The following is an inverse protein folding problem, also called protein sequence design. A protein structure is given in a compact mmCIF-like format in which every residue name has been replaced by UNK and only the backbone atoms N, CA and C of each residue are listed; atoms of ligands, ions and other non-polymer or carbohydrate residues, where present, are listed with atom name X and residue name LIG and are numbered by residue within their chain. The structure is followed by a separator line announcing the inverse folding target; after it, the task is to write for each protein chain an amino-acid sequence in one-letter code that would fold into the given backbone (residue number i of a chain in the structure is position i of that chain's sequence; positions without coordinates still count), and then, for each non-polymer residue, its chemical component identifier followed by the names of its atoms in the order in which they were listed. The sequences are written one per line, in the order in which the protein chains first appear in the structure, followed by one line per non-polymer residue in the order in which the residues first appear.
data_IF_618465630992
#
_entry.id   IF_618465630992
#
_cell.length_a   1.000
_cell.length_b   1.000
_cell.length_c   1.000
_cell.angle_alpha   90.00
_cell.angle_beta   90.00
_cell.angle_gamma   90.00
#
_symmetry.space_group_name_H-M   'P 1'
#
loop_
_entity.id
_entity.type
_entity.pdbx_description
1 polymer ?
#
# COMPACT_ATOMS: atom_id res chain seq x y z
N UNK A 1 -10.18 -53.32 -7.61
CA UNK A 1 -10.37 -51.92 -8.04
C UNK A 1 -10.58 -51.32 -6.91
N UNK A 2 -10.69 -51.40 -5.37
CA UNK A 2 -10.87 -50.65 -4.39
C UNK A 2 -9.46 -49.78 -3.96
N UNK A 3 -8.33 -50.41 -3.72
CA UNK A 3 -7.09 -50.03 -3.39
C UNK A 3 -6.97 -49.14 -4.04
N UNK A 4 -7.01 -48.84 -5.48
CA UNK A 4 -6.39 -48.00 -6.29
C UNK A 4 -7.41 -46.28 -6.08
N UNK A 5 -8.71 -46.61 -6.26
CA UNK A 5 -9.64 -45.71 -5.52
C UNK A 5 -9.05 -45.10 -4.56
N UNK A 6 -9.12 -45.79 -3.37
CA UNK A 6 -8.30 -44.95 -2.06
C UNK A 6 -6.62 -44.61 -2.29
N UNK A 7 -5.97 -44.81 -3.07
CA UNK A 7 -4.98 -44.16 -3.34
C UNK A 7 -5.06 -42.64 -3.65
N UNK A 8 -5.93 -42.59 -5.14
CA UNK A 8 -6.35 -41.89 -5.62
C UNK A 8 -6.75 -40.63 -4.72
N UNK A 9 -7.82 -41.00 -4.03
CA UNK A 9 -8.20 -39.86 -3.15
C UNK A 9 -7.41 -39.37 -2.29
N UNK A 10 -6.75 -40.38 -1.39
CA UNK A 10 -5.77 -39.85 -0.49
C UNK A 10 -4.65 -39.11 -1.14
N UNK A 11 -4.09 -38.98 -2.41
CA UNK A 11 -3.47 -38.53 -3.41
C UNK A 11 -3.83 -37.04 -3.44
N UNK A 12 -5.30 -36.78 -4.08
CA UNK A 12 -6.32 -35.69 -3.93
C UNK A 12 -5.96 -35.03 -2.63
N UNK A 13 -6.28 -35.52 -1.64
CA UNK A 13 -6.97 -34.93 -0.26
C UNK A 13 -5.35 -34.39 0.18
N UNK A 14 -4.09 -34.85 0.15
CA UNK A 14 -2.72 -34.56 -0.20
C UNK A 14 -2.27 -33.29 -0.75
N UNK A 15 -2.65 -33.31 -2.06
CA UNK A 15 -2.17 -32.07 -3.01
C UNK A 15 -3.41 -31.11 -2.73
N UNK A 16 -4.36 -31.15 -2.46
CA UNK A 16 -5.36 -29.75 -1.82
C UNK A 16 -5.42 -29.13 -0.59
N UNK A 17 -4.56 -30.47 0.50
CA UNK A 17 -3.63 -29.72 1.40
C UNK A 17 -2.99 -28.99 1.83
N UNK A 18 -2.09 -29.86 0.88
CA UNK A 18 -0.41 -29.21 0.29
C UNK A 18 -0.74 -27.72 -0.36
N UNK A 19 -1.72 -27.49 -1.56
CA UNK A 19 -1.90 -26.84 -2.09
C UNK A 19 -2.25 -25.41 -1.02
N UNK A 20 -3.14 -25.44 -0.33
CA UNK A 20 -3.48 -24.59 0.46
C UNK A 20 -2.98 -24.35 1.74
N UNK A 21 -2.30 -25.03 1.78
CA UNK A 21 -0.94 -24.64 2.77
C UNK A 21 0.22 -23.38 2.34
N UNK A 22 0.54 -23.78 1.11
CA UNK A 22 1.47 -23.05 -0.18
C UNK A 22 0.89 -21.48 -0.21
N UNK A 23 -0.16 -22.17 -0.42
CA UNK A 23 -1.10 -20.10 -1.06
C UNK A 23 -1.16 -19.50 0.84
N UNK A 24 -1.55 -19.79 1.59
CA UNK A 24 -1.34 -18.92 3.05
C UNK A 24 -0.29 -18.86 3.34
N UNK A 25 1.01 -18.98 2.92
CA UNK A 25 2.52 -18.58 3.14
C UNK A 25 2.69 -17.67 2.48
N UNK A 26 2.56 -18.05 0.92
CA UNK A 26 2.22 -17.04 -0.29
C UNK A 26 1.92 -15.29 -0.12
N UNK A 27 0.55 -15.56 0.56
CA UNK A 27 -0.35 -14.21 1.35
C UNK A 27 1.25 -13.62 2.34
N UNK A 28 1.28 -14.16 3.28
CA UNK A 28 1.84 -13.90 4.18
C UNK A 28 3.27 -13.05 4.20
N UNK A 29 3.88 -13.69 3.30
CA UNK A 29 5.02 -13.34 2.79
C UNK A 29 4.51 -12.07 1.46
N UNK A 30 3.86 -12.20 0.59
CA UNK A 30 3.40 -11.09 -0.20
C UNK A 30 3.30 -9.46 0.77
N UNK A 31 2.45 -9.84 2.25
CA UNK A 31 2.03 -9.15 2.92
C UNK A 31 2.94 -8.06 2.95
N UNK A 32 4.40 -8.84 3.71
CA UNK A 32 5.31 -8.71 4.18
C UNK A 32 6.06 -7.45 3.33
N UNK A 33 6.45 -8.21 2.07
CA UNK A 33 6.97 -7.69 0.90
C UNK A 33 6.20 -6.14 0.99
N UNK A 34 4.74 -6.41 0.54
CA UNK A 34 4.53 -5.08 -0.14
C UNK A 34 4.34 -4.02 1.41
N UNK A 35 4.09 -4.12 2.46
CA UNK A 35 4.39 -3.16 3.73
C UNK A 35 5.84 -2.22 3.35
N UNK A 36 6.81 -3.24 2.82
CA UNK A 36 8.46 -2.62 2.65
C UNK A 36 8.21 -2.27 1.59
N UNK A 37 8.09 -2.30 0.43
CA UNK A 37 8.15 -1.82 -1.13
C UNK A 37 7.23 -0.71 -0.55
N UNK A 38 6.27 -0.75 -0.03
CA UNK A 38 5.26 0.57 -0.68
C UNK A 38 5.85 1.50 0.24
N UNK A 39 6.95 1.51 1.65
CA UNK A 39 7.22 1.95 2.19
C UNK A 39 8.92 2.58 2.27
N UNK A 40 9.05 1.99 1.24
CA UNK A 40 10.26 2.16 0.97
C UNK A 40 10.38 3.39 -0.86
N UNK A 41 9.32 2.49 -1.31
CA UNK A 41 8.83 3.16 -2.39
C UNK A 41 8.56 4.90 -2.22
N UNK A 42 7.73 4.98 -1.40
CA UNK A 42 7.18 6.27 -0.91
C UNK A 42 8.27 7.21 0.07
N UNK A 43 9.34 6.83 1.06
CA UNK A 43 10.31 7.26 1.53
C UNK A 43 10.89 8.11 0.10
N UNK A 44 11.81 7.18 -0.66
CA UNK A 44 12.62 7.49 -1.87
C UNK A 44 11.66 8.86 -3.02
N UNK A 45 10.36 8.58 -3.26
CA UNK A 45 10.19 9.51 -3.73
C UNK A 45 9.87 11.04 -3.05
N UNK A 46 9.24 10.46 -2.10
CA UNK A 46 8.93 11.56 -0.78
C UNK A 46 10.51 12.32 -0.76
N UNK A 47 11.42 11.16 -1.06
CA UNK A 47 12.57 12.06 -0.40
C UNK A 47 12.76 12.96 -1.59
N UNK A 48 12.99 12.38 -2.66
CA UNK A 48 13.84 12.77 -3.80
C UNK A 48 13.00 14.13 -4.11
N UNK A 49 12.07 14.20 -3.97
CA UNK A 49 10.87 15.52 -4.43
C UNK A 49 10.62 16.14 -3.56
N UNK A 50 10.75 16.28 -2.39
CA UNK A 50 11.32 17.23 -1.33
C UNK A 50 13.00 17.57 -1.09
N UNK A 51 13.73 16.79 -1.69
CA UNK A 51 14.76 17.34 -2.14
C UNK A 51 14.61 18.88 -3.33
N UNK A 52 13.88 17.72 -4.42
CA UNK A 52 13.73 19.05 -5.63
C UNK A 52 12.78 20.58 -5.46
N UNK A 53 12.00 20.34 -4.56
CA UNK A 53 10.78 21.80 -4.28
C UNK A 53 11.24 22.24 -3.12
N UNK A 54 12.43 21.93 -2.56
CA UNK A 54 12.83 22.61 -1.32
C UNK A 54 11.71 22.17 -0.39
N UNK A 55 10.45 21.98 -0.71
CA UNK A 55 9.31 21.74 1.03
C UNK A 55 9.25 20.53 1.17
N UNK A 56 9.61 20.61 2.53
CA UNK A 56 9.67 19.56 3.50
C UNK A 56 8.27 18.47 3.65
N UNK A 57 7.37 19.36 3.66
CA UNK A 57 6.11 18.38 4.13
C UNK A 57 4.71 18.46 2.67
N UNK A 58 5.17 18.84 1.92
CA UNK A 58 4.54 18.74 0.82
C UNK A 58 4.01 17.06 0.72
N UNK A 59 5.16 16.67 0.50
CA UNK A 59 4.59 14.53 0.17
C UNK A 59 3.78 14.35 1.07
N UNK A 60 3.84 14.73 2.58
CA UNK A 60 3.17 14.06 3.66
C UNK A 60 1.51 14.43 3.30
N UNK A 61 1.43 15.89 3.14
CA UNK A 61 0.22 16.62 2.72
C UNK A 61 -0.34 16.15 1.01
N UNK A 62 0.60 15.58 0.08
CA UNK A 62 0.32 14.92 -0.95
C UNK A 62 -0.13 13.93 -0.79
N UNK A 63 0.40 12.76 -0.54
CA UNK A 63 0.25 11.66 -0.14
C UNK A 63 -1.78 11.13 -0.13
N UNK A 64 -1.99 11.66 1.00
CA UNK A 64 -3.58 11.30 1.56
C UNK A 64 -4.70 11.01 0.12
N UNK A 65 -4.06 12.38 -0.59
CA UNK A 65 -4.60 13.03 -1.77
C UNK A 65 -4.33 11.90 -3.16
N UNK A 66 -3.21 11.57 -3.04
CA UNK A 66 -3.04 10.33 -4.01
C UNK A 66 -3.36 8.63 -3.73
N UNK A 67 -3.63 8.82 -2.19
CA UNK A 67 -4.43 7.66 -1.90
C UNK A 67 -5.78 7.73 -1.89
N UNK A 68 -6.44 8.49 -2.12
CA UNK A 68 -8.23 8.74 -2.44
C UNK A 68 -8.04 8.60 -3.74
N UNK A 69 -7.47 9.34 -4.83
CA UNK A 69 -7.73 8.86 -6.32
C UNK A 69 -7.40 7.16 -6.90
N UNK A 70 -6.80 6.83 -6.02
CA UNK A 70 -6.07 5.49 -6.33
C UNK A 70 -7.10 4.40 -5.59
N UNK A 71 -7.90 4.72 -4.46
CA UNK A 71 -8.81 3.87 -3.89
C UNK A 71 -10.21 3.64 -4.93
N UNK A 72 -10.71 4.79 -5.26
CA UNK A 72 -11.74 5.49 -5.94
C UNK A 72 -11.83 4.94 -7.45
N UNK A 73 -13.04 4.09 -7.67
CA UNK A 73 -12.67 3.90 -9.44
C UNK A 73 -13.05 5.35 -9.99
N UNK A 74 -13.76 6.22 -9.49
CA UNK A 74 -14.12 7.55 -9.75
C UNK A 74 -13.52 8.31 -10.77
N UNK A 75 -13.60 8.56 -12.01
CA UNK A 75 -13.06 9.64 -13.09
C UNK A 75 -12.30 11.28 -12.14
N UNK A 76 -11.44 11.23 -12.38
CA UNK A 76 -11.09 12.46 -11.62
C UNK A 76 -11.52 14.12 -12.18
N UNK A 77 -12.24 13.69 -13.04
CA UNK A 77 -13.16 14.74 -13.55
C UNK A 77 -14.57 14.74 -12.74
N UNK A 78 -15.02 14.13 -12.28
CA UNK A 78 -16.43 13.65 -11.27
C UNK A 78 -16.18 14.06 -9.91
N UNK A 79 -14.89 14.46 -9.44
CA UNK A 79 -14.59 15.13 -8.60
C UNK A 79 -14.69 16.70 -8.35
N UNK A 80 -14.22 16.64 -10.03
CA UNK A 80 -14.41 18.37 -9.65
C UNK A 80 -16.01 18.75 -10.15
N UNK A 81 -16.85 18.04 -10.42
CA UNK A 81 -18.26 18.07 -11.02
C UNK A 81 -19.04 18.54 -9.60
N UNK A 82 -18.97 17.38 -8.67
CA UNK A 82 -19.37 17.34 -7.63
C UNK A 82 -17.96 16.80 -6.49
N UNK A 83 -17.99 17.55 -5.63
CA UNK A 83 -17.05 17.53 -4.59
C UNK A 83 -17.80 16.24 -3.16
N UNK A 84 -19.14 17.19 -3.15
CA UNK A 84 -19.35 16.96 -1.53
C UNK A 84 -19.84 15.14 -1.58
N UNK A 85 -20.82 14.79 -2.89
CA UNK A 85 -20.89 13.46 -3.09
C UNK A 85 -20.05 12.71 -2.99
N UNK A 86 -19.26 12.91 -3.74
CA UNK A 86 -17.65 11.96 -4.12
C UNK A 86 -16.72 11.57 -2.48
N UNK A 87 -16.91 12.89 -1.76
CA UNK A 87 -16.14 12.61 -0.64
C UNK A 87 -16.71 11.37 0.32
N UNK A 88 -18.22 11.71 0.30
CA UNK A 88 -19.09 10.71 0.89
C UNK A 88 -18.76 9.22 0.85
N UNK A 89 -19.03 9.50 -0.92
CA UNK A 89 -18.93 7.75 -1.54
C UNK A 89 -17.72 7.23 -1.27
N UNK A 90 -16.08 7.95 -1.68
CA UNK A 90 -14.90 7.37 -1.25
C UNK A 90 -14.49 6.97 0.41
N UNK A 91 -15.00 7.90 1.20
CA UNK A 91 -15.19 7.21 2.97
C UNK A 91 -16.10 6.39 3.15
N UNK A 92 -17.37 6.15 2.38
CA UNK A 92 -17.82 4.37 2.49
C UNK A 92 -17.09 3.38 2.02
N UNK A 93 -16.79 3.32 0.72
CA UNK A 93 -15.69 2.42 0.23
C UNK A 93 -14.18 2.26 0.72
N UNK A 94 -13.91 3.25 1.48
CA UNK A 94 -12.34 3.01 2.52
C UNK A 94 -12.53 2.59 3.24
N UNK A 95 -14.08 1.80 4.12
CA UNK A 95 -14.38 1.30 5.18
C UNK A 95 -14.69 -0.08 4.88
N UNK A 96 -14.79 -0.55 3.65
CA UNK A 96 -15.10 -1.44 2.86
C UNK A 96 -13.88 -2.51 2.40
N UNK A 97 -12.47 -1.75 2.30
CA UNK A 97 -11.20 -1.95 1.97
C UNK A 97 -10.69 -3.07 2.51
N UNK A 98 -10.02 -4.01 2.34
CA UNK A 98 -9.48 -5.45 3.27
C UNK A 98 -8.77 -4.60 4.15
N UNK A 99 -8.07 -5.53 4.99
CA UNK A 99 -7.50 -4.47 6.50
C UNK A 99 -5.89 -4.82 6.12
N UNK A 100 -5.61 -5.71 5.17
CA UNK A 100 -4.22 -5.76 4.75
C UNK A 100 -3.75 -4.61 3.75
N UNK A 101 -4.76 -4.18 2.75
CA UNK A 101 -4.57 -2.63 1.93
C UNK A 101 -3.85 -1.72 2.89
N UNK A 102 -5.17 -1.46 3.71
CA UNK A 102 -4.97 -0.62 4.78
C UNK A 102 -4.01 -0.98 5.41
N UNK A 103 -3.17 -1.60 5.42
CA UNK A 103 -1.78 -1.76 6.10
C UNK A 103 -0.33 -1.38 5.17
N UNK A 104 -0.67 -1.97 4.37
CA UNK A 104 0.15 -1.55 3.07
C UNK A 104 0.10 0.34 2.71
N UNK A 105 -1.19 0.62 2.62
CA UNK A 105 -1.80 1.95 3.04
C UNK A 105 -0.83 2.67 3.88
N UNK A 106 -0.90 2.38 5.28
CA UNK A 106 -0.50 3.49 6.27
C UNK A 106 0.96 3.46 5.97
N UNK A 107 1.74 2.15 5.83
CA UNK A 107 3.39 1.86 5.34
C UNK A 107 3.69 2.75 4.82
N UNK A 108 2.95 3.20 3.67
CA UNK A 108 3.26 4.25 2.68
C UNK A 108 3.34 5.48 2.99
N UNK A 109 2.01 5.85 3.70
CA UNK A 109 2.06 7.18 4.14
C UNK A 109 3.10 7.58 5.60
N UNK A 110 3.59 5.82 6.06
CA UNK A 110 4.58 6.14 6.94
C UNK A 110 5.97 6.48 6.44
N UNK A 111 6.27 6.08 5.41
CA UNK A 111 7.34 6.25 4.52
C UNK A 111 7.26 7.79 4.30
N UNK A 112 6.81 8.59 3.68
CA UNK A 112 6.11 9.79 3.57
C UNK A 112 7.01 11.06 4.30
N UNK A 113 6.07 10.47 5.90
CA UNK A 113 5.91 11.06 6.93
C UNK A 113 8.03 11.10 7.25
N UNK A 114 8.21 9.78 6.88
CA UNK A 114 9.49 9.90 7.77
C UNK A 114 10.82 10.42 6.89
N UNK A 115 10.34 10.11 5.54
CA UNK A 115 11.00 10.95 4.62
C UNK A 115 11.10 13.04 4.57
N UNK A 116 9.95 13.38 5.43
CA UNK A 116 9.82 14.73 5.49
C UNK A 116 10.32 15.16 7.43
N UNK A 117 10.62 14.07 7.76
CA UNK A 117 11.16 14.09 9.40
C UNK A 117 12.79 14.46 8.51
N UNK A 118 13.17 13.24 7.93
CA UNK A 118 14.74 12.94 7.70
C UNK A 118 15.25 14.29 7.31
N UNK A 119 14.63 14.66 5.75
CA UNK A 119 14.82 15.82 5.43
C UNK A 119 15.00 17.09 6.36
N UNK A 120 14.12 17.51 7.25
CA UNK A 120 13.94 18.27 8.39
C UNK A 120 15.22 18.11 8.92
N UNK A 121 15.56 17.21 9.71
CA UNK A 121 16.99 16.83 10.30
C UNK A 121 17.95 17.34 9.48
N UNK A 122 18.32 16.82 8.06
CA UNK A 122 19.45 17.06 7.32
C UNK A 122 19.74 18.44 6.84
N UNK A 123 18.58 19.05 6.62
CA UNK A 123 18.50 20.87 6.52
C UNK A 123 18.67 21.70 7.72
N UNK A 124 19.08 20.90 9.30
CA UNK A 124 19.24 21.84 10.50
C UNK A 124 20.69 21.44 10.46
N UNK A 125 21.13 19.83 10.05
CA UNK A 125 22.70 19.70 10.16
C UNK A 125 23.37 20.27 9.00
N UNK A 126 23.05 21.42 7.92
CA UNK A 126 23.63 22.14 6.81
C UNK A 126 23.85 21.05 6.15
N UNK A 127 22.95 20.38 5.91
CA UNK A 127 23.30 19.34 4.39
C UNK A 127 22.60 20.43 3.67
N UNK A 128 23.30 21.04 2.62
CA UNK A 128 22.65 21.73 1.69
C UNK A 128 22.91 20.92 0.54
N UNK A 129 21.51 20.74 0.26
CA UNK A 129 21.27 19.80 -1.55
C UNK A 129 21.55 21.22 -2.23
N UNK A 130 22.80 21.15 -2.97
CA UNK A 130 23.28 22.06 -3.29
C UNK A 130 24.51 22.97 -2.45
#
# INVERSE_FOLDING_TARGET
MVGFRIKWILYEIFTVHMWKGRHRLAQIVQLLVSIVLYFVIFFGIAFILNMLLRKTWLMAILYPLVVIMIVDDMSTLEYFKNPGNAFSEAFSKFLSITPADITILLAGFAGAVVSGIVIKMLRKSGYQMF
#
